data_IF_721758071137
#
_entry.id   IF_721758071137
#
_cell.length_a   1.000
_cell.length_b   1.000
_cell.length_c   1.000
_cell.angle_alpha   90.00
_cell.angle_beta   90.00
_cell.angle_gamma   90.00
#
_symmetry.space_group_name_H-M   'P 1'
#
loop_
_entity.id
_entity.type
_entity.pdbx_description
1 polymer ?
#
# COMPACT_ATOMS: atom_id res chain seq x y z
N UNK A 1 4.39 15.72 1.04
CA UNK A 1 3.53 15.24 1.30
C UNK A 1 3.90 15.20 2.52
N UNK A 2 4.39 14.99 3.81
CA UNK A 2 4.65 14.90 5.14
C UNK A 2 4.87 13.47 5.11
N UNK A 3 5.39 13.47 6.23
CA UNK A 3 6.07 11.64 6.72
C UNK A 3 4.25 11.00 7.37
N UNK A 4 4.11 12.17 8.03
CA UNK A 4 2.34 11.35 8.46
C UNK A 4 0.80 11.27 7.20
N UNK A 5 1.14 12.02 6.04
CA UNK A 5 0.37 11.87 5.49
C UNK A 5 0.98 10.58 4.13
N UNK A 6 2.29 9.82 4.33
CA UNK A 6 2.66 8.96 3.47
C UNK A 6 2.00 7.66 4.31
N UNK A 7 2.01 7.46 5.73
CA UNK A 7 1.36 6.98 6.52
C UNK A 7 -0.12 6.59 6.36
N UNK A 8 -0.56 7.70 6.24
CA UNK A 8 -2.05 7.54 6.06
C UNK A 8 -2.65 7.07 4.77
N UNK A 9 -1.73 7.43 4.13
CA UNK A 9 -2.26 6.82 2.97
C UNK A 9 -1.28 5.29 2.57
N UNK A 10 -0.38 4.88 3.05
CA UNK A 10 -0.40 3.24 3.39
C UNK A 10 -1.53 2.56 4.07
N UNK A 11 -1.59 3.13 4.91
CA UNK A 11 -2.85 2.45 5.61
C UNK A 11 -3.93 2.43 5.26
N UNK A 12 -4.45 3.75 4.05
CA UNK A 12 -5.61 3.68 3.30
C UNK A 12 -5.37 2.66 2.23
N UNK A 13 -4.39 2.35 1.34
CA UNK A 13 -4.22 1.70 0.47
C UNK A 13 -4.67 -0.07 0.80
N UNK A 14 -4.00 -0.13 2.45
CA UNK A 14 -4.09 -1.49 3.04
C UNK A 14 -5.58 -1.83 3.71
N UNK A 15 -6.05 -0.67 4.20
CA UNK A 15 -7.52 -0.65 4.40
C UNK A 15 -8.62 -1.05 3.50
N UNK A 16 -8.17 -0.84 2.35
CA UNK A 16 -9.21 -1.10 1.69
C UNK A 16 -8.87 -2.22 0.08
N UNK A 17 -7.33 -2.43 0.31
CA UNK A 17 -7.04 -3.77 -0.19
C UNK A 17 -7.87 -5.24 0.34
N UNK A 18 -8.09 -5.72 1.37
CA UNK A 18 -8.93 -6.33 1.84
C UNK A 18 -9.99 -6.47 1.09
N UNK A 19 -10.84 -5.51 1.29
CA UNK A 19 -12.38 -5.60 0.87
C UNK A 19 -12.69 -5.71 -0.72
N UNK A 20 -11.40 -5.30 -1.51
CA UNK A 20 -11.22 -5.23 -2.66
C UNK A 20 -11.05 -6.65 -3.52
N UNK A 21 -10.08 -7.17 -2.68
CA UNK A 21 -9.48 -8.32 -2.79
C UNK A 21 -10.44 -9.63 -2.56
N UNK A 22 -11.49 -9.42 -1.91
CA UNK A 22 -12.71 -9.85 -1.38
C UNK A 22 -13.87 -10.13 -1.90
N UNK A 23 -14.42 -9.04 -2.47
CA UNK A 23 -15.44 -8.41 -3.36
C UNK A 23 -14.88 -9.26 -4.94
N UNK A 24 -13.62 -8.87 -5.00
CA UNK A 24 -13.27 -9.30 -6.80
C UNK A 24 -13.02 -10.87 -7.01
N UNK A 25 -13.13 -11.28 -5.81
CA UNK A 25 -12.67 -13.04 -5.55
C UNK A 25 -14.03 -13.33 -6.18
N UNK A 26 -14.88 -13.01 -4.84
CA UNK A 26 -16.45 -13.40 -4.69
C UNK A 26 -17.41 -12.86 -6.11
N UNK A 27 -16.95 -12.04 -6.96
CA UNK A 27 -17.64 -11.33 -7.65
C UNK A 27 -17.10 -11.96 -9.34
N UNK A 28 -15.90 -13.16 -9.55
CA UNK A 28 -15.41 -13.32 -10.26
C UNK A 28 -14.55 -12.56 -11.32
N UNK A 29 -14.43 -11.13 -10.71
CA UNK A 29 -14.06 -9.90 -11.62
C UNK A 29 -12.25 -9.93 -11.64
N UNK A 30 -11.83 -10.41 -12.13
CA UNK A 30 -10.10 -10.90 -12.36
C UNK A 30 -9.61 -9.01 -12.19
N UNK A 31 -9.78 -7.96 -12.50
CA UNK A 31 -9.13 -7.09 -12.33
C UNK A 31 -9.56 -5.92 -11.48
N UNK A 32 -10.49 -6.44 -10.57
CA UNK A 32 -10.76 -6.04 -8.79
C UNK A 32 -10.18 -6.50 -7.88
N UNK A 33 -9.73 -7.69 -7.94
CA UNK A 33 -9.20 -8.70 -6.73
C UNK A 33 -7.63 -8.15 -6.91
N UNK A 34 -7.13 -7.94 -8.56
CA UNK A 34 -5.34 -7.58 -8.96
C UNK A 34 -5.18 -6.32 -8.63
N UNK A 35 -6.39 -5.43 -9.03
CA UNK A 35 -6.19 -3.86 -7.87
C UNK A 35 -5.98 -3.94 -6.38
N UNK A 36 -6.83 -5.16 -5.85
CA UNK A 36 -6.76 -5.20 -4.05
C UNK A 36 -5.15 -5.88 -3.70
N UNK A 37 -5.03 -6.63 -4.68
CA UNK A 37 -3.14 -7.15 -4.65
C UNK A 37 -2.54 -6.21 -4.66
N UNK A 38 -2.61 -4.90 -5.47
CA UNK A 38 -1.36 -4.00 -6.02
C UNK A 38 -1.63 -3.01 -4.55
N UNK A 39 -2.51 -2.63 -4.46
CA UNK A 39 -2.92 -2.01 -3.29
C UNK A 39 -1.75 -2.59 -2.18
N UNK A 40 -2.15 -3.47 -1.68
CA UNK A 40 -1.71 -3.95 -0.33
C UNK A 40 0.01 -4.02 -0.86
N UNK A 41 0.37 -4.33 -2.10
CA UNK A 41 1.83 -4.15 -2.38
C UNK A 41 2.24 -2.94 -2.35
N UNK A 42 1.82 -2.07 -2.54
CA UNK A 42 2.33 -0.54 -2.81
C UNK A 42 1.79 -0.23 -1.14
N UNK A 43 1.34 -0.38 -0.46
CA UNK A 43 0.79 0.20 1.06
C UNK A 43 1.62 -0.22 2.08
N UNK A 44 1.81 -1.86 1.51
CA UNK A 44 3.19 -2.64 2.53
C UNK A 44 4.84 -1.86 1.97
N UNK A 45 5.10 -1.20 1.10
CA UNK A 45 6.14 -0.77 0.63
C UNK A 45 6.21 0.47 1.16
N UNK A 46 5.53 1.17 1.47
CA UNK A 46 5.18 3.06 1.69
C UNK A 46 6.30 2.86 2.75
N UNK A 47 5.72 2.26 3.97
CA UNK A 47 6.76 2.25 5.30
C UNK A 47 8.07 2.04 5.39
N UNK A 48 8.30 0.85 4.61
CA UNK A 48 9.76 0.25 4.38
C UNK A 48 10.38 1.71 3.75
N UNK A 49 9.47 1.63 2.78
CA UNK A 49 10.61 3.29 1.99
C UNK A 49 10.64 4.47 2.64
N UNK A 50 9.96 4.37 3.72
CA UNK A 50 9.72 5.73 4.66
C UNK A 50 10.67 5.79 5.48
N UNK A 51 11.03 4.44 5.88
CA UNK A 51 12.57 4.16 6.76
C UNK A 51 13.65 4.50 6.34
N UNK A 52 13.83 4.04 4.99
CA UNK A 52 15.02 3.97 4.07
C UNK A 52 15.65 5.78 3.30
N UNK A 53 14.57 5.96 3.34
CA UNK A 53 15.13 7.58 2.73
C UNK A 53 15.01 8.34 3.97
N UNK A 54 14.23 8.19 4.83
CA UNK A 54 14.76 9.29 6.11
C UNK A 54 15.54 8.99 6.73
N UNK A 55 16.57 7.14 6.69
CA UNK A 55 17.76 7.21 7.00
C UNK A 55 18.85 8.23 6.29
N UNK A 56 19.54 9.21 6.49
CA UNK A 56 20.53 10.11 6.08
C UNK A 56 21.33 9.43 4.65
N UNK A 57 20.69 10.49 3.54
CA UNK A 57 21.12 10.05 2.27
C UNK A 57 23.03 10.16 2.19
N UNK A 58 23.65 10.18 3.26
CA UNK A 58 25.06 10.47 3.80
C UNK A 58 25.76 9.50 4.19
N UNK A 59 24.67 8.41 4.66
CA UNK A 59 25.00 7.34 5.53
C UNK A 59 26.09 6.16 4.92
N UNK A 60 26.61 5.87 3.53
CA UNK A 60 27.39 5.45 2.89
C UNK A 60 28.90 5.96 2.86
#
# INVERSE_FOLDING_TARGET
MDVIDRYTLAFGLMALSLPLVSYGASAEVAALWAVGLAMLAVGGLIPPAVRFTAADPDAL
#
